data_IF_386688186302
#
_entry.id   IF_386688186302
#
_cell.length_a   1.000
_cell.length_b   1.000
_cell.length_c   1.000
_cell.angle_alpha   90.00
_cell.angle_beta   90.00
_cell.angle_gamma   90.00
#
_symmetry.space_group_name_H-M   'P 1'
#
loop_
_entity.id
_entity.type
_entity.pdbx_description
1 polymer ?
#
# COMPACT_ATOMS: atom_id res chain seq x y z
N UNK A 1 -16.79 -22.61 -72.35
CA UNK A 1 -17.11 -22.15 -70.81
C UNK A 1 -16.08 -22.33 -70.16
N UNK A 2 -15.33 -21.05 -69.89
CA UNK A 2 -14.12 -21.59 -68.78
C UNK A 2 -14.76 -20.85 -67.44
N UNK A 3 -14.65 -21.68 -66.81
CA UNK A 3 -15.06 -21.03 -65.24
C UNK A 3 -13.86 -20.77 -64.23
N UNK A 4 -13.71 -19.36 -64.19
CA UNK A 4 -12.60 -18.69 -63.50
C UNK A 4 -13.08 -18.80 -61.93
N UNK A 5 -12.70 -19.09 -61.10
CA UNK A 5 -12.58 -19.44 -59.73
C UNK A 5 -11.81 -18.53 -58.91
N UNK A 6 -12.75 -17.50 -58.49
CA UNK A 6 -11.89 -16.46 -58.22
C UNK A 6 -11.46 -16.74 -56.45
N UNK A 7 -10.30 -17.32 -55.98
CA UNK A 7 -9.94 -17.67 -55.14
C UNK A 7 -9.97 -16.09 -53.64
N UNK A 8 -11.17 -15.56 -52.88
CA UNK A 8 -11.19 -14.88 -51.86
C UNK A 8 -10.08 -15.39 -50.76
N UNK A 9 -9.06 -14.61 -50.32
CA UNK A 9 -7.88 -14.89 -49.53
C UNK A 9 -8.64 -13.93 -48.48
N UNK A 10 -9.07 -14.16 -47.29
CA UNK A 10 -9.54 -13.74 -46.18
C UNK A 10 -8.41 -13.51 -45.29
N UNK A 11 -8.13 -12.07 -45.25
CA UNK A 11 -6.74 -11.78 -44.43
C UNK A 11 -7.92 -11.78 -42.38
N UNK A 12 -7.02 -12.63 -41.88
CA UNK A 12 -7.74 -12.66 -40.60
C UNK A 12 -6.61 -12.09 -39.93
N UNK A 13 -6.82 -10.74 -39.71
CA UNK A 13 -6.25 -9.52 -38.73
C UNK A 13 -6.31 -10.19 -37.06
N UNK A 14 -5.24 -10.91 -36.60
CA UNK A 14 -4.96 -11.36 -35.23
C UNK A 14 -4.54 -9.78 -34.67
N UNK A 15 -5.72 -8.84 -33.82
CA UNK A 15 -5.57 -8.30 -32.98
C UNK A 15 -4.97 -8.59 -31.63
N UNK A 16 -3.35 -7.95 -31.36
CA UNK A 16 -2.58 -7.81 -30.42
C UNK A 16 -3.46 -7.33 -28.81
N UNK A 17 -3.49 -8.26 -28.30
CA UNK A 17 -4.10 -6.96 -27.10
C UNK A 17 -3.43 -6.33 -26.57
N UNK A 18 -3.61 -5.15 -26.79
CA UNK A 18 -2.61 -3.77 -25.95
C UNK A 18 -2.30 -4.22 -24.75
N UNK A 19 -1.18 -4.35 -24.07
CA UNK A 19 -0.94 -4.38 -22.33
C UNK A 19 -1.86 -3.22 -21.87
N UNK A 20 -2.68 -3.58 -21.34
CA UNK A 20 -3.08 -2.54 -20.10
C UNK A 20 -2.47 -2.23 -19.11
N UNK A 21 -1.96 -1.12 -18.82
CA UNK A 21 -1.11 -0.56 -18.00
C UNK A 21 -2.26 -0.12 -16.88
N UNK A 22 -2.05 -1.03 -15.81
CA UNK A 22 -3.12 -0.47 -14.50
C UNK A 22 -2.57 0.69 -14.12
N UNK A 23 -3.61 1.47 -13.93
CA UNK A 23 -3.25 2.76 -13.36
C UNK A 23 -2.62 2.79 -12.15
N UNK A 24 -1.82 3.24 -11.35
CA UNK A 24 -0.88 3.40 -10.48
C UNK A 24 -2.20 3.85 -9.23
N UNK A 25 -2.14 3.17 -8.30
CA UNK A 25 -2.63 3.39 -6.81
C UNK A 25 -2.36 4.69 -6.23
N UNK A 26 -3.62 5.50 -6.34
CA UNK A 26 -2.92 6.88 -5.87
C UNK A 26 -2.99 6.85 -4.43
N UNK A 27 -2.04 7.77 -3.46
CA UNK A 27 -2.14 7.66 -2.22
C UNK A 27 -1.65 9.43 -1.89
N UNK A 28 -2.00 10.07 -1.02
CA UNK A 28 -1.33 11.18 -0.11
C UNK A 28 -0.52 10.92 1.11
N UNK A 29 0.93 11.00 1.25
CA UNK A 29 1.60 10.63 2.87
C UNK A 29 1.78 12.20 3.33
N UNK A 30 1.59 12.16 4.47
CA UNK A 30 1.63 13.46 5.34
C UNK A 30 3.05 12.52 6.59
N UNK A 31 3.86 13.34 6.57
CA UNK A 31 4.85 12.60 7.22
C UNK A 31 5.76 14.03 8.20
N UNK A 32 6.52 13.89 9.19
CA UNK A 32 7.38 14.56 9.76
C UNK A 32 8.54 14.66 8.51
N UNK A 33 8.63 16.33 8.38
CA UNK A 33 9.66 16.98 7.29
C UNK A 33 10.95 15.87 7.22
N UNK A 34 11.30 15.99 8.61
CA UNK A 34 13.06 15.02 8.55
C UNK A 34 12.88 14.03 8.48
N UNK A 35 11.12 12.98 8.09
CA UNK A 35 11.94 11.70 8.83
C UNK A 35 12.18 11.15 7.37
N UNK A 36 13.52 10.68 7.04
CA UNK A 36 13.81 9.97 5.64
C UNK A 36 13.61 8.68 5.75
N UNK A 37 12.78 7.33 6.66
CA UNK A 37 12.57 6.48 6.57
C UNK A 37 10.94 6.31 5.86
N UNK A 38 10.19 7.38 5.90
CA UNK A 38 9.02 7.90 5.73
C UNK A 38 8.88 7.58 3.84
N UNK A 39 10.06 8.66 3.67
CA UNK A 39 10.49 8.66 1.72
C UNK A 39 10.93 7.12 1.82
N UNK A 40 11.84 6.29 2.23
CA UNK A 40 11.62 5.13 1.79
C UNK A 40 10.82 3.94 1.70
N UNK A 41 9.62 4.02 2.65
CA UNK A 41 8.84 3.46 2.54
C UNK A 41 7.71 3.94 1.38
N UNK A 42 7.64 5.56 0.99
CA UNK A 42 7.37 5.37 0.10
C UNK A 42 7.76 5.38 -1.56
N UNK A 43 8.95 5.27 -1.56
CA UNK A 43 9.46 4.52 -2.45
C UNK A 43 9.44 2.71 -3.12
N UNK A 44 8.92 1.80 -1.48
CA UNK A 44 8.65 1.21 -1.87
C UNK A 44 7.30 0.56 -1.77
N UNK A 45 6.34 1.55 -1.17
CA UNK A 45 5.10 1.30 -2.50
C UNK A 45 5.01 1.63 -3.77
N UNK A 46 5.92 2.54 -4.12
CA UNK A 46 5.79 2.96 -5.48
C UNK A 46 6.69 1.79 -6.67
N UNK A 47 7.45 0.93 -6.21
CA UNK A 47 7.98 -0.16 -6.43
C UNK A 47 6.68 -1.37 -6.71
N UNK A 48 6.09 -1.42 -5.64
CA UNK A 48 4.58 -1.77 -5.99
C UNK A 48 2.94 -1.86 -6.25
N UNK A 49 3.21 -0.80 -7.10
CA UNK A 49 2.26 -0.22 -8.04
C UNK A 49 1.28 1.41 -7.23
N UNK A 50 1.94 1.40 -6.32
CA UNK A 50 1.19 2.44 -5.86
C UNK A 50 1.87 4.24 -6.58
N UNK A 51 1.48 5.21 -6.02
CA UNK A 51 2.12 6.64 -6.83
C UNK A 51 1.45 7.60 -5.44
N UNK A 52 2.72 8.23 -4.63
CA UNK A 52 2.50 8.78 -3.62
C UNK A 52 3.00 9.81 -3.36
N UNK A 53 1.78 10.91 -3.30
CA UNK A 53 2.73 12.42 -2.77
C UNK A 53 2.53 13.10 -1.85
N UNK A 54 3.90 13.17 -1.79
CA UNK A 54 4.27 13.42 -0.10
C UNK A 54 3.97 14.83 0.30
N UNK A 55 3.28 14.65 1.25
CA UNK A 55 3.53 16.33 2.35
C UNK A 55 3.66 16.48 4.15
N UNK A 56 5.28 16.69 3.78
CA UNK A 56 5.60 16.92 4.96
C UNK A 56 5.42 17.96 5.86
N UNK A 57 4.65 17.52 7.12
CA UNK A 57 4.07 19.01 8.06
C UNK A 57 4.61 18.54 9.44
N UNK A 58 4.69 19.39 10.36
CA UNK A 58 4.68 19.47 11.57
C UNK A 58 3.82 19.39 12.36
N UNK A 59 2.45 19.06 11.69
CA UNK A 59 0.80 18.74 12.31
C UNK A 59 0.78 17.44 12.51
N UNK A 60 1.54 16.38 12.54
CA UNK A 60 1.47 15.20 12.25
C UNK A 60 0.32 14.26 12.93
N UNK A 61 0.45 14.87 14.34
CA UNK A 61 -0.58 14.18 15.20
C UNK A 61 -1.66 14.64 15.17
N UNK A 62 -2.45 15.80 14.60
CA UNK A 62 -3.34 16.54 14.64
C UNK A 62 -4.16 15.81 12.91
N UNK A 63 -3.43 15.66 11.83
CA UNK A 63 -3.43 14.59 10.47
C UNK A 63 -4.16 13.50 11.27
N UNK A 64 -3.20 12.81 11.83
CA UNK A 64 -3.70 11.41 12.41
C UNK A 64 -4.72 11.77 13.55
N UNK A 65 -4.82 12.16 14.13
CA UNK A 65 -6.22 11.92 14.74
C UNK A 65 -7.73 13.07 13.71
N UNK A 66 -7.56 13.11 13.42
CA UNK A 66 -8.51 13.99 12.21
C UNK A 66 -8.87 12.64 11.04
N UNK A 67 -8.20 11.65 11.30
CA UNK A 67 -7.96 10.58 10.28
C UNK A 67 -8.87 9.63 10.65
N UNK A 68 -8.58 9.62 11.97
CA UNK A 68 -9.12 8.70 13.15
C UNK A 68 -8.31 8.19 13.56
N UNK A 69 -7.22 7.80 13.47
CA UNK A 69 -5.92 7.04 14.01
C UNK A 69 -5.80 6.92 15.91
N UNK A 70 -6.14 6.21 16.15
CA UNK A 70 -6.48 6.06 18.00
C UNK A 70 -4.33 6.29 17.92
N UNK A 71 -4.31 7.12 19.56
CA UNK A 71 -3.18 7.65 19.53
C UNK A 71 -2.29 6.66 19.86
N UNK A 72 -2.35 5.81 20.37
CA UNK A 72 -1.58 4.76 20.45
C UNK A 72 -1.17 3.69 19.17
N UNK A 73 -1.88 3.72 18.44
CA UNK A 73 -1.49 3.52 16.67
C UNK A 73 -0.54 4.41 16.15
N UNK A 74 -0.32 5.91 16.00
CA UNK A 74 -0.05 6.96 15.93
C UNK A 74 1.69 6.70 15.71
N UNK A 75 2.34 6.47 13.95
CA UNK A 75 3.46 6.48 13.60
C UNK A 75 4.06 7.76 13.36
N UNK A 76 5.26 8.04 12.66
CA UNK A 76 5.71 8.79 11.48
C UNK A 76 5.09 9.57 10.65
N UNK A 77 3.92 8.64 10.08
CA UNK A 77 3.79 9.30 8.82
C UNK A 77 2.34 8.62 8.55
N UNK A 78 1.10 9.44 8.02
CA UNK A 78 -0.56 8.55 7.86
C UNK A 78 -0.43 8.84 6.20
N UNK A 79 -1.27 8.10 5.85
CA UNK A 79 -1.35 7.41 4.47
C UNK A 79 -2.38 7.88 3.98
N UNK A 80 -3.19 8.92 2.79
CA UNK A 80 -4.66 8.42 2.87
C UNK A 80 -4.77 7.73 1.47
N UNK A 81 -4.90 6.50 0.66
CA UNK A 81 -5.08 5.58 -0.10
C UNK A 81 -6.68 6.01 -0.42
N UNK A 82 -7.24 6.41 -1.38
CA UNK A 82 -8.72 5.98 -1.36
C UNK A 82 -9.50 6.45 -0.20
N UNK A 83 -10.16 5.50 0.22
CA UNK A 83 -11.19 5.46 1.61
C UNK A 83 -10.10 4.97 2.79
N UNK A 84 -9.30 4.40 2.43
CA UNK A 84 -8.52 3.70 3.55
C UNK A 84 -7.08 5.19 4.18
N UNK A 85 -6.94 4.32 5.27
CA UNK A 85 -5.99 5.13 6.00
C UNK A 85 -5.00 4.01 6.20
N UNK A 86 -3.41 4.69 6.05
CA UNK A 86 -2.26 3.41 6.44
C UNK A 86 -1.25 4.40 7.21
N UNK A 87 -1.11 4.06 8.53
CA UNK A 87 -0.41 4.04 9.38
C UNK A 87 0.90 3.60 9.75
N UNK A 88 1.84 3.81 10.08
CA UNK A 88 3.28 3.44 9.72
C UNK A 88 3.93 2.56 8.44
N UNK A 89 4.19 1.72 8.78
CA UNK A 89 5.02 0.90 7.77
C UNK A 89 4.30 -0.43 7.73
N UNK A 90 3.32 -0.44 7.08
CA UNK A 90 1.90 -1.85 6.78
C UNK A 90 2.79 -2.71 5.67
N UNK A 91 3.14 -3.27 5.40
CA UNK A 91 3.42 -4.62 4.89
C UNK A 91 2.47 -3.91 3.10
N UNK A 92 2.92 -4.03 2.24
CA UNK A 92 2.54 -3.72 0.85
C UNK A 92 0.83 -4.77 0.54
N UNK A 93 1.51 -6.09 0.85
CA UNK A 93 0.56 -7.27 0.38
C UNK A 93 -0.69 -7.08 1.82
N UNK A 94 -0.61 -6.66 2.73
CA UNK A 94 -1.94 -6.23 3.49
C UNK A 94 -2.67 -5.02 3.14
N UNK A 95 -1.68 -3.78 2.70
CA UNK A 95 -2.44 -2.45 2.27
C UNK A 95 -3.46 -3.11 0.63
N UNK A 96 -2.86 -3.91 -0.32
CA UNK A 96 -3.52 -4.00 -1.33
C UNK A 96 -4.44 -5.15 -0.72
N UNK A 97 -4.38 -6.14 0.01
CA UNK A 97 -5.68 -6.60 0.77
C UNK A 97 -6.27 -6.32 0.98
N UNK A 98 -6.28 -5.02 1.86
CA UNK A 98 -7.35 -4.27 2.40
C UNK A 98 -8.14 -3.77 1.34
N UNK A 99 -8.01 -3.29 0.47
CA UNK A 99 -7.88 -2.51 -1.23
C UNK A 99 -8.71 -3.24 -1.69
N UNK A 100 -8.25 -4.54 -1.92
CA UNK A 100 -9.48 -5.25 -2.49
C UNK A 100 -10.45 -6.01 -1.96
N UNK A 101 -10.39 -6.58 -0.31
CA UNK A 101 -11.15 -6.89 0.41
C UNK A 101 -12.40 -6.20 0.52
N UNK A 102 -11.90 -4.56 0.48
CA UNK A 102 -12.93 -3.23 0.97
C UNK A 102 -13.46 -4.01 2.51
N UNK A 103 -12.67 -4.29 3.61
CA UNK A 103 -13.29 -4.20 5.32
C UNK A 103 -13.87 -2.54 5.31
N UNK A 104 -14.97 -3.04 6.96
CA UNK A 104 -15.72 -1.89 6.59
C UNK A 104 -14.74 -1.34 7.92
N UNK A 105 -13.55 -1.12 8.07
CA UNK A 105 -12.15 -0.51 8.86
C UNK A 105 -12.22 0.98 8.09
N UNK A 106 -11.66 1.90 8.89
CA UNK A 106 -10.88 3.30 8.63
C UNK A 106 -9.54 2.90 8.13
N UNK A 107 -8.53 1.96 8.58
CA UNK A 107 -7.54 1.88 8.18
C UNK A 107 -6.69 1.02 8.76
N UNK A 108 -5.36 0.75 8.48
CA UNK A 108 -4.24 -0.23 9.17
C UNK A 108 -3.30 0.94 9.79
N UNK A 109 -2.64 0.29 10.41
CA UNK A 109 -1.41 0.58 11.36
C UNK A 109 -0.34 -0.10 11.53
N UNK A 110 0.41 -0.21 11.65
CA UNK A 110 2.10 -1.10 11.87
C UNK A 110 2.29 -0.11 13.08
N UNK A 111 2.36 -0.46 14.01
CA UNK A 111 3.59 0.79 14.77
C UNK A 111 4.94 0.13 14.98
N UNK A 112 5.76 1.14 15.21
CA UNK A 112 7.31 0.78 15.09
C UNK A 112 8.10 0.61 13.85
N UNK A 113 8.67 0.36 13.78
CA UNK A 113 9.73 -0.09 12.69
C UNK A 113 10.21 -1.09 12.39
N UNK A 114 9.37 -1.79 10.67
CA UNK A 114 9.58 -3.50 11.27
C UNK A 114 11.06 -3.58 10.37
N UNK A 115 11.94 -4.19 11.03
CA UNK A 115 13.44 -5.08 10.47
C UNK A 115 13.31 -5.90 9.67
N UNK A 116 13.80 -5.94 8.57
CA UNK A 116 13.62 -7.14 7.96
C UNK A 116 12.75 -7.64 7.48
N UNK A 117 11.30 -6.71 7.01
CA UNK A 117 10.55 -7.26 5.30
C UNK A 117 10.82 -6.68 4.54
N UNK A 118 11.10 -7.74 3.82
CA UNK A 118 11.68 -7.86 2.27
C UNK A 118 11.34 -6.48 1.41
N UNK A 119 12.19 -5.82 0.42
CA UNK A 119 11.70 -4.81 -0.30
C UNK A 119 11.11 -3.62 0.44
N UNK A 120 11.41 -3.78 1.92
CA UNK A 120 10.71 -2.41 2.52
C UNK A 120 11.65 -1.52 2.40
N UNK A 121 13.19 -1.32 2.16
CA UNK A 121 14.53 -0.80 2.72
C UNK A 121 14.94 -0.82 3.81
N UNK A 122 14.40 -1.60 5.06
CA UNK A 122 14.72 -1.44 6.82
C UNK A 122 15.89 -2.97 7.10
N UNK A 123 16.71 -2.94 6.53
CA UNK A 123 17.22 -4.47 6.33
C UNK A 123 17.32 -4.81 7.78
N UNK A 124 17.42 -6.17 8.25
CA UNK A 124 17.72 -6.53 9.57
C UNK A 124 19.07 -6.60 9.68
N UNK A 125 19.21 -5.99 11.17
CA UNK A 125 21.08 -6.08 11.43
C UNK A 125 21.79 -7.74 11.75
N UNK A 126 22.67 -7.75 11.28
CA UNK A 126 23.21 -8.76 11.68
C UNK A 126 22.85 -9.41 13.14
N UNK A 127 22.37 -10.51 13.40
CA UNK A 127 22.61 -11.17 15.10
C UNK A 127 20.85 -10.54 15.20
N UNK A 128 20.19 -10.06 14.91
CA UNK A 128 18.79 -9.26 14.85
C UNK A 128 18.23 -10.82 15.09
N UNK A 129 17.16 -11.47 15.99
CA UNK A 129 16.61 -11.92 16.10
C UNK A 129 15.22 -12.02 15.11
N UNK A 130 14.95 -12.73 14.64
CA UNK A 130 13.30 -12.37 13.79
C UNK A 130 12.15 -11.86 14.65
N UNK A 131 11.91 -10.80 14.52
CA UNK A 131 10.52 -10.07 15.01
C UNK A 131 9.18 -10.36 14.15
N UNK A 132 8.59 -10.49 14.95
CA UNK A 132 6.76 -10.49 14.22
C UNK A 132 6.29 -9.19 14.57
N UNK A 133 6.23 -8.49 14.06
CA UNK A 133 4.97 -7.36 13.84
C UNK A 133 3.97 -8.07 13.35
N UNK A 134 3.06 -6.94 13.96
CA UNK A 134 1.63 -6.97 13.96
C UNK A 134 0.70 -5.88 13.38
N UNK A 135 0.10 -5.94 12.40
CA UNK A 135 -0.64 -5.03 11.60
C UNK A 135 -2.05 -4.85 12.45
N UNK A 136 -2.31 -3.41 13.13
CA UNK A 136 -4.03 -3.61 13.38
C UNK A 136 -4.87 -2.46 12.30
N UNK A 137 -6.22 -3.27 12.44
CA UNK A 137 -7.32 -2.66 11.77
C UNK A 137 -7.84 -1.93 13.06
N UNK A 138 -8.18 -0.44 12.55
CA UNK A 138 -8.96 0.32 13.36
C UNK A 138 -10.19 1.39 12.54
N UNK A 139 -10.63 1.73 13.43
CA UNK A 139 -12.57 2.31 12.57
C UNK A 139 -12.37 3.87 13.31
N UNK A 140 -12.57 4.87 13.27
CA UNK A 140 -13.03 6.07 13.58
C UNK A 140 -14.07 5.94 14.33
N UNK A 141 -13.84 6.70 15.52
CA UNK A 141 -15.15 6.55 16.35
C UNK A 141 -15.58 5.19 16.87
N UNK A 142 -14.91 3.95 16.58
CA UNK A 142 -15.26 2.94 17.16
C UNK A 142 -14.64 2.58 18.32
N UNK A 143 -14.84 1.01 18.61
CA UNK A 143 -14.08 0.37 19.67
C UNK A 143 -12.16 0.23 19.73
N UNK A 144 -12.03 -0.65 20.54
CA UNK A 144 -10.55 -0.73 20.03
C UNK A 144 -9.79 -1.75 18.95
N UNK A 145 -8.57 -0.89 18.74
CA UNK A 145 -8.26 -1.58 16.90
C UNK A 145 -7.81 -3.19 17.46
N UNK A 146 -7.88 -4.16 16.76
CA UNK A 146 -8.43 -5.77 16.48
C UNK A 146 -6.49 -6.14 15.62
N UNK A 147 -6.21 -6.94 15.83
CA UNK A 147 -5.36 -7.66 14.86
C UNK A 147 -6.16 -8.03 13.42
N UNK A 148 -5.12 -7.40 12.32
CA UNK A 148 -5.40 -7.42 10.97
C UNK A 148 -4.55 -8.39 10.93
N UNK A 149 -3.78 -8.44 10.83
CA UNK A 149 -2.48 -9.82 9.93
C UNK A 149 -1.49 -9.35 10.97
N UNK A 150 -0.54 -10.67 11.48
CA UNK A 150 1.14 -10.84 11.12
C UNK A 150 2.17 -11.12 10.40
N UNK A 151 3.26 -10.26 10.55
CA UNK A 151 4.70 -10.62 9.67
C UNK A 151 5.77 -10.92 10.79
N UNK A 152 6.36 -11.73 10.30
CA UNK A 152 5.94 -12.80 8.49
C UNK A 152 4.81 -13.83 9.23
N UNK A 153 4.14 -13.86 7.99
CA UNK A 153 3.28 -15.01 8.10
C UNK A 153 3.48 -16.42 8.76
N UNK A 154 2.71 -16.77 9.62
CA UNK A 154 2.84 -18.05 10.81
C UNK A 154 2.70 -19.38 9.46
#
# INVERSE_FOLDING_TARGET
MKLSTRLVTAAVLFALPAPAFADAIMGTMYKNPSCTCCETYAAYLEKNGFKIDIKPTNDLDQVAANEGVPAQLRGCHTIKIGNYIVEGFVPVDQVKKMLTTMPAITGLSMPGMPMGIPDMGFDAMPGMAKQTYTTMAFTKGGGEPTVYDTYPKS
#
